data_IF_575000809113
#
_entry.id   IF_575000809113
#
_cell.length_a   1.000
_cell.length_b   1.000
_cell.length_c   1.000
_cell.angle_alpha   90.00
_cell.angle_beta   90.00
_cell.angle_gamma   90.00
#
_symmetry.space_group_name_H-M   'P 1'
#
loop_
_entity.id
_entity.type
_entity.pdbx_description
1 polymer ?
#
# COMPACT_ATOMS: atom_id res chain seq x y z
N UNK A 1 -24.38 65.41 -22.45
CA UNK A 1 -22.98 65.29 -22.02
C UNK A 1 -22.44 64.45 -21.02
N UNK A 2 -21.42 63.17 -21.30
CA UNK A 2 -21.54 62.01 -20.77
C UNK A 2 -20.24 62.29 -19.62
N UNK A 3 -20.92 62.03 -18.49
CA UNK A 3 -20.40 62.25 -17.43
C UNK A 3 -18.74 61.10 -17.50
N UNK A 4 -17.93 60.96 -17.47
CA UNK A 4 -16.67 60.12 -17.26
C UNK A 4 -16.89 59.62 -15.85
N UNK A 5 -16.87 58.32 -15.53
CA UNK A 5 -16.82 57.99 -14.57
C UNK A 5 -15.14 57.88 -14.09
N UNK A 6 -15.39 58.56 -12.74
CA UNK A 6 -13.85 58.33 -12.08
C UNK A 6 -13.38 56.99 -11.51
N UNK A 7 -12.63 56.14 -12.92
CA UNK A 7 -11.95 54.95 -12.08
C UNK A 7 -11.00 55.22 -11.44
N UNK A 8 -11.26 55.13 -9.76
CA UNK A 8 -9.95 54.77 -9.20
C UNK A 8 -8.86 53.89 -9.10
N UNK A 9 -7.92 54.44 -9.22
CA UNK A 9 -6.43 53.40 -8.97
C UNK A 9 -6.39 52.80 -8.08
N UNK A 10 -5.89 51.69 -8.15
CA UNK A 10 -5.71 51.01 -6.44
C UNK A 10 -4.02 51.31 -5.94
N UNK A 11 -4.14 51.74 -4.89
CA UNK A 11 -3.28 52.23 -4.14
C UNK A 11 -1.74 50.96 -3.92
N UNK A 12 -0.72 50.97 -3.85
CA UNK A 12 -0.25 49.90 -3.56
C UNK A 12 0.01 49.32 -1.69
N UNK A 13 -0.22 50.13 -1.36
CA UNK A 13 -0.97 50.03 -0.15
C UNK A 13 -1.54 48.95 0.06
N UNK A 14 -2.84 49.17 -0.54
CA UNK A 14 -3.69 48.16 -0.62
C UNK A 14 -3.41 46.72 -1.02
N UNK A 15 -2.95 46.84 -1.98
CA UNK A 15 -2.12 45.35 -2.39
C UNK A 15 -1.28 44.53 -1.23
N UNK A 16 -0.57 45.67 -1.35
CA UNK A 16 0.66 44.73 0.14
C UNK A 16 -0.32 44.28 1.16
N UNK A 17 -1.45 45.03 2.08
CA UNK A 17 -2.04 44.77 2.98
C UNK A 17 -2.95 43.26 2.28
N UNK A 18 -3.70 43.35 1.30
CA UNK A 18 -4.03 42.27 1.11
C UNK A 18 -3.43 40.87 0.80
N UNK A 19 -1.90 40.92 0.41
CA UNK A 19 -0.99 39.86 -0.32
C UNK A 19 -0.86 39.23 1.20
N UNK A 20 -0.34 40.39 1.98
CA UNK A 20 0.18 40.46 3.49
C UNK A 20 -1.25 38.96 4.31
N UNK A 21 -2.50 39.82 4.50
CA UNK A 21 -3.38 38.93 4.90
C UNK A 21 -3.77 37.18 4.54
N UNK A 22 -4.00 37.55 3.03
CA UNK A 22 -3.56 36.28 2.16
C UNK A 22 -2.61 35.09 2.46
N UNK A 23 -1.47 35.48 2.84
CA UNK A 23 0.08 34.85 3.17
C UNK A 23 0.07 34.57 4.15
N UNK A 24 -0.70 35.14 5.34
CA UNK A 24 -1.08 34.59 6.59
C UNK A 24 -2.51 33.52 6.85
N UNK A 25 -3.46 33.99 5.80
CA UNK A 25 -4.67 33.05 5.90
C UNK A 25 -3.99 31.33 5.11
N UNK A 26 -3.35 31.62 4.06
CA UNK A 26 -2.30 29.86 3.57
C UNK A 26 -1.40 29.20 4.65
N UNK A 27 -1.02 30.42 5.21
CA UNK A 27 -0.27 29.72 6.02
C UNK A 27 -0.68 29.02 7.30
N UNK A 28 -1.78 29.02 8.12
CA UNK A 28 -2.57 28.63 8.49
C UNK A 28 -3.15 27.17 7.70
N UNK A 29 -3.75 27.57 6.92
CA UNK A 29 -4.97 26.67 6.01
C UNK A 29 -3.77 25.24 5.27
N UNK A 30 -2.93 25.83 5.22
CA UNK A 30 -1.78 24.09 4.69
C UNK A 30 -1.62 23.01 5.51
N UNK A 31 -1.56 22.72 6.93
CA UNK A 31 -1.12 22.19 7.78
C UNK A 31 -2.48 21.09 7.96
N UNK A 32 -3.85 21.73 7.97
CA UNK A 32 -4.99 21.09 7.90
C UNK A 32 -5.36 20.36 7.38
N UNK A 33 -4.87 20.80 5.51
CA UNK A 33 -5.56 20.40 4.04
C UNK A 33 -4.35 18.71 3.77
N UNK A 34 -2.98 19.15 4.10
CA UNK A 34 -2.16 17.92 4.48
C UNK A 34 -3.01 16.41 5.09
N UNK A 35 -3.18 17.10 6.40
CA UNK A 35 -3.61 15.68 8.06
C UNK A 35 -5.24 15.57 6.64
N UNK A 36 -6.24 16.05 6.05
CA UNK A 36 -7.13 15.38 5.78
C UNK A 36 -6.48 14.60 4.51
N UNK A 37 -5.83 14.87 3.30
CA UNK A 37 -5.84 14.02 2.77
C UNK A 37 -4.82 12.81 3.09
N UNK A 38 -3.74 12.96 3.95
CA UNK A 38 -3.59 11.51 4.65
C UNK A 38 -4.63 10.29 5.44
N UNK A 39 -5.28 10.91 5.88
CA UNK A 39 -6.17 10.80 6.57
C UNK A 39 -7.14 9.40 5.48
N UNK A 40 -7.60 10.64 4.20
CA UNK A 40 -8.14 10.00 3.46
C UNK A 40 -7.43 8.90 2.28
N UNK A 41 -6.62 8.98 2.50
CA UNK A 41 -5.40 8.06 1.83
C UNK A 41 -5.14 7.21 2.37
N UNK A 42 -4.98 6.78 3.78
CA UNK A 42 -4.98 5.81 5.10
C UNK A 42 -6.48 4.79 4.82
N UNK A 43 -7.27 5.71 4.88
CA UNK A 43 -8.62 5.09 4.43
C UNK A 43 -8.79 4.15 2.91
N UNK A 44 -8.24 4.60 2.40
CA UNK A 44 -8.08 4.31 1.18
C UNK A 44 -7.27 2.90 1.16
N UNK A 45 -6.46 3.00 1.51
CA UNK A 45 -5.12 2.28 1.76
C UNK A 45 -6.09 0.98 2.43
N UNK A 46 -6.52 1.03 3.38
CA UNK A 46 -7.36 -0.18 3.87
C UNK A 46 -8.26 -0.65 3.57
N UNK A 47 -9.08 0.18 2.57
CA UNK A 47 -10.37 -0.36 1.38
C UNK A 47 -9.17 -1.63 0.55
N UNK A 48 -7.99 -0.68 -0.04
CA UNK A 48 -7.37 -1.73 -1.13
C UNK A 48 -6.30 -2.97 -0.57
N UNK A 49 -6.15 -2.73 0.28
CA UNK A 49 -5.81 -3.78 1.16
C UNK A 49 -6.64 -5.36 1.46
N UNK A 50 -8.00 -4.28 1.75
CA UNK A 50 -8.91 -5.53 1.84
C UNK A 50 -9.44 -6.37 0.66
N UNK A 51 -9.27 -5.38 -0.75
CA UNK A 51 -9.47 -5.90 -2.09
C UNK A 51 -8.06 -6.91 -1.90
N UNK A 52 -6.85 -6.77 -1.60
CA UNK A 52 -5.95 -8.07 -2.16
C UNK A 52 -5.91 -9.22 -1.24
N UNK A 53 -6.59 -8.50 0.21
CA UNK A 53 -6.71 -9.85 1.09
C UNK A 53 -7.71 -10.96 0.82
N UNK A 54 -8.90 -10.43 0.15
CA UNK A 54 -9.78 -10.71 -0.29
C UNK A 54 -9.59 -11.74 -1.75
N UNK A 55 -8.63 -11.13 -2.56
CA UNK A 55 -7.86 -11.95 -3.91
C UNK A 55 -7.31 -13.15 -3.16
N UNK A 56 -6.45 -13.22 -2.39
CA UNK A 56 -5.80 -13.77 -1.89
C UNK A 56 -6.49 -15.23 -1.03
N UNK A 57 -7.32 -14.85 -0.52
CA UNK A 57 -8.47 -15.39 0.06
C UNK A 57 -9.36 -16.56 -1.08
N UNK A 58 -9.79 -15.89 -1.82
CA UNK A 58 -10.17 -16.57 -2.97
C UNK A 58 -9.79 -17.47 -3.61
N UNK A 59 -8.12 -16.95 -3.69
CA UNK A 59 -6.80 -18.13 -4.69
C UNK A 59 -7.15 -19.21 -3.53
N UNK A 60 -6.95 -19.16 -2.36
CA UNK A 60 -6.67 -20.36 -1.44
C UNK A 60 -7.92 -20.87 -1.23
N UNK A 61 -9.12 -20.50 -1.54
CA UNK A 61 -10.32 -21.58 -1.74
C UNK A 61 -10.46 -22.43 -3.00
N UNK A 62 -9.94 -21.93 -3.88
CA UNK A 62 -9.89 -22.49 -5.10
C UNK A 62 -8.56 -23.89 -5.42
N UNK A 63 -7.45 -23.13 -4.72
CA UNK A 63 -5.84 -23.52 -5.20
C UNK A 63 -5.64 -24.79 -4.07
N UNK A 64 -6.35 -24.74 -2.81
CA UNK A 64 -6.14 -25.16 -1.53
C UNK A 64 -5.10 -25.26 -1.31
N UNK A 65 -4.35 -24.26 -1.78
CA UNK A 65 -3.03 -23.88 -1.08
C UNK A 65 -3.10 -21.98 -0.96
N UNK A 66 -2.00 -21.54 -0.37
CA UNK A 66 -1.78 -19.74 -0.29
C UNK A 66 -0.92 -19.05 -1.47
N UNK A 67 -1.16 -18.33 -1.64
CA UNK A 67 -0.24 -17.55 -2.55
C UNK A 67 1.26 -17.27 -1.99
N UNK A 68 2.30 -18.78 -2.09
CA UNK A 68 3.15 -19.08 -1.53
C UNK A 68 4.32 -19.94 -2.57
N UNK A 69 5.59 -19.80 -3.10
CA UNK A 69 5.80 -20.37 -3.75
C UNK A 69 6.21 -22.23 -3.72
N UNK A 70 5.64 -23.00 -3.93
CA UNK A 70 5.59 -24.56 -3.66
C UNK A 70 6.72 -24.70 -5.05
N UNK A 71 7.92 -24.16 -4.75
CA UNK A 71 8.85 -25.15 -5.33
C UNK A 71 10.47 -25.39 -4.70
N UNK A 72 10.73 -26.52 -4.26
CA UNK A 72 11.41 -26.95 -3.03
C UNK A 72 12.42 -25.92 -2.59
N UNK A 73 13.19 -25.21 -3.38
CA UNK A 73 14.53 -24.45 -3.16
C UNK A 73 14.43 -23.19 -2.71
N UNK A 74 13.81 -22.56 -2.89
CA UNK A 74 13.53 -20.83 -2.00
C UNK A 74 12.09 -20.65 -1.34
N UNK A 75 11.54 -20.70 -0.30
CA UNK A 75 10.79 -19.77 0.10
C UNK A 75 10.98 -18.11 0.34
N UNK A 76 10.35 -17.82 -0.71
CA UNK A 76 9.55 -16.50 -0.98
C UNK A 76 9.30 -15.89 0.41
N UNK A 77 10.27 -14.90 1.62
CA UNK A 77 9.74 -14.51 2.13
C UNK A 77 8.56 -13.71 2.24
N UNK A 78 8.47 -12.80 1.50
CA UNK A 78 7.03 -12.05 0.90
C UNK A 78 6.67 -12.20 -0.56
N UNK A 79 5.80 -11.39 -0.86
CA UNK A 79 5.31 -10.98 -1.89
C UNK A 79 4.48 -9.46 -1.80
N UNK A 80 4.19 -8.82 -3.36
CA UNK A 80 4.37 -7.74 -3.62
C UNK A 80 2.80 -7.63 -4.45
N UNK A 81 2.56 -6.12 -4.74
CA UNK A 81 1.77 -6.19 -5.79
C UNK A 81 2.47 -5.19 -6.55
N UNK A 82 1.75 -5.37 -7.88
CA UNK A 82 2.26 -4.23 -9.79
C UNK A 82 3.08 -4.81 -9.64
N UNK A 83 4.05 -3.55 -10.69
CA UNK A 83 5.45 -4.02 -11.15
C UNK A 83 6.59 -4.11 -10.09
N UNK A 84 7.76 -4.20 -10.98
CA UNK A 84 8.90 -4.09 -9.66
C UNK A 84 9.78 -2.98 -9.59
N UNK A 85 9.34 -1.85 -10.65
CA UNK A 85 9.68 -1.00 -10.17
C UNK A 85 8.43 -0.30 -9.24
N UNK A 86 9.30 0.12 -8.01
CA UNK A 86 8.98 0.72 -6.98
C UNK A 86 8.71 -0.54 -5.75
N UNK A 87 9.04 -1.56 -6.29
CA UNK A 87 9.66 -2.80 -5.24
C UNK A 87 10.42 -2.11 -3.81
N UNK A 88 10.09 -2.63 -2.62
CA UNK A 88 11.02 -1.56 -1.67
C UNK A 88 12.11 -2.24 -1.66
N UNK A 89 13.55 -1.42 -1.95
CA UNK A 89 14.59 -1.86 -1.61
C UNK A 89 14.68 -2.00 -0.13
N UNK A 90 16.15 -2.42 0.78
CA UNK A 90 15.71 -2.51 1.95
C UNK A 90 15.81 -1.80 3.08
N UNK A 91 15.54 -0.07 2.22
CA UNK A 91 15.24 0.99 2.73
C UNK A 91 14.42 1.33 3.74
N UNK A 92 13.18 0.44 3.03
CA UNK A 92 11.69 0.43 3.52
C UNK A 92 11.99 -0.83 4.74
N UNK A 93 12.46 -2.00 5.12
CA UNK A 93 12.77 -2.70 6.19
C UNK A 93 13.89 -2.74 7.17
N UNK A 94 12.98 -2.43 8.23
CA UNK A 94 14.21 -2.64 9.91
C UNK A 94 14.78 -4.02 9.61
N UNK A 95 15.60 -4.47 9.97
CA UNK A 95 16.07 -6.00 10.20
C UNK A 95 15.31 -6.54 11.72
N UNK A 96 15.27 -5.52 12.13
CA UNK A 96 13.81 -5.56 14.12
C UNK A 96 12.87 -6.24 13.72
N UNK A 97 12.07 -5.29 11.98
CA UNK A 97 10.74 -5.99 12.48
C UNK A 97 10.48 -7.25 11.45
N UNK A 98 11.44 -8.12 10.96
CA UNK A 98 11.87 -9.20 10.02
C UNK A 98 11.51 -9.70 8.77
N UNK A 99 10.80 -8.09 8.33
CA UNK A 99 11.01 -8.54 6.66
C UNK A 99 12.34 -8.21 6.52
N UNK A 100 12.86 -9.48 5.58
CA UNK A 100 14.58 -9.44 5.50
C UNK A 100 14.85 -8.73 4.47
N UNK A 101 15.81 -8.55 4.59
CA UNK A 101 17.09 -7.88 3.52
C UNK A 101 18.59 -8.33 3.93
N UNK A 102 19.68 -8.89 3.19
CA UNK A 102 19.65 -8.73 1.68
C UNK A 102 19.90 -10.28 1.32
N UNK A 103 18.86 -10.82 0.36
CA UNK A 103 18.95 -11.68 -0.05
C UNK A 103 17.90 -12.82 -0.78
N UNK A 104 16.98 -11.93 0.09
CA UNK A 104 15.64 -12.71 0.33
C UNK A 104 14.78 -12.70 -1.22
N UNK A 105 14.06 -13.95 -1.36
CA UNK A 105 13.62 -14.03 -2.52
C UNK A 105 12.09 -13.45 -2.62
N UNK A 106 11.98 -12.52 -3.12
CA UNK A 106 10.47 -11.85 -3.34
C UNK A 106 9.97 -12.20 -4.67
N UNK A 107 8.28 -11.75 -4.60
CA UNK A 107 8.20 -12.42 -5.92
C UNK A 107 6.24 -11.69 -5.99
N UNK A 108 6.53 -10.79 -7.20
CA UNK A 108 5.29 -10.21 -7.44
C UNK A 108 3.67 -11.42 -7.58
N UNK A 109 2.77 -10.71 -6.28
CA UNK A 109 1.76 -11.65 -6.05
C UNK A 109 0.39 -11.27 -7.21
N UNK A 110 0.83 -10.63 -8.26
CA UNK A 110 -0.01 -10.73 -9.69
C UNK A 110 0.20 -11.91 -10.73
N UNK A 111 1.20 -12.84 -10.64
CA UNK A 111 2.13 -13.75 -10.85
C UNK A 111 0.96 -14.89 -10.49
N UNK A 112 0.79 -14.66 -8.84
CA UNK A 112 -0.46 -15.78 -8.60
C UNK A 112 -1.71 -15.47 -8.48
N UNK A 113 -2.34 -14.39 -8.22
CA UNK A 113 -3.70 -13.59 -8.67
C UNK A 113 -3.95 -13.02 -9.84
N UNK A 114 -3.27 -12.74 -10.83
CA UNK A 114 -3.86 -11.95 -12.06
C UNK A 114 -3.56 -12.79 -13.18
N UNK A 115 -1.87 -13.17 -13.18
CA UNK A 115 -2.00 -13.83 -14.51
C UNK A 115 -1.21 -15.42 -14.74
N UNK A 116 -1.48 -16.22 -13.71
CA UNK A 116 -1.07 -17.52 -13.16
C UNK A 116 0.05 -17.82 -14.02
N UNK A 117 0.81 -17.31 -13.28
CA UNK A 117 2.95 -17.24 -13.52
C UNK A 117 3.18 -18.03 -12.42
N UNK A 118 2.35 -19.33 -12.24
CA UNK A 118 2.94 -20.41 -11.15
C UNK A 118 2.88 -21.75 -11.63
N UNK A 119 2.02 -21.94 -12.59
CA UNK A 119 1.54 -22.99 -13.81
C UNK A 119 0.49 -23.62 -12.55
N UNK A 120 -0.38 -23.04 -12.37
CA UNK A 120 -1.56 -23.54 -10.90
C UNK A 120 -2.25 -24.68 -11.85
N UNK A 121 -2.85 -25.55 -11.64
CA UNK A 121 -3.38 -26.60 -12.42
C UNK A 121 -4.94 -25.96 -12.84
N UNK A 122 -5.18 -26.40 -14.43
CA UNK A 122 -6.23 -25.39 -15.09
C UNK A 122 -7.21 -26.58 -14.70
N UNK A 123 -7.38 -27.80 -14.26
CA UNK A 123 -8.34 -28.25 -14.21
C UNK A 123 -8.51 -29.37 -12.76
N UNK A 124 -9.39 -29.95 -12.59
CA UNK A 124 -9.73 -30.71 -11.64
C UNK A 124 -10.49 -29.75 -10.22
N UNK A 125 -10.56 -30.42 -8.85
CA UNK A 125 -11.16 -29.59 -8.01
C UNK A 125 -10.46 -28.31 -7.27
N UNK A 126 -8.96 -28.42 -7.43
CA UNK A 126 -7.90 -27.63 -7.21
C UNK A 126 -7.81 -26.85 -7.98
N UNK A 127 -7.98 -26.57 -9.02
CA UNK A 127 -7.63 -25.47 -10.30
C UNK A 127 -7.90 -23.93 -10.33
N UNK A 128 -6.75 -23.21 -10.50
CA UNK A 128 -7.17 -21.96 -11.26
C UNK A 128 -8.26 -21.19 -11.73
N UNK A 129 -9.17 -21.36 -11.24
CA UNK A 129 -10.47 -20.51 -11.61
C UNK A 129 -10.80 -19.07 -12.40
N UNK A 130 -9.76 -18.02 -12.17
CA UNK A 130 -9.12 -17.43 -12.97
C UNK A 130 -8.80 -16.14 -12.23
N UNK A 131 -8.35 -15.33 -12.84
CA UNK A 131 -8.03 -13.65 -12.51
C UNK A 131 -8.82 -13.88 -10.94
N UNK A 132 -7.97 -13.86 -9.68
CA UNK A 132 -8.76 -13.31 -8.68
C UNK A 132 -9.01 -11.80 -8.42
N UNK A 133 -8.09 -10.97 -9.14
CA UNK A 133 -8.21 -9.53 -9.45
C UNK A 133 -8.01 -9.09 -10.51
N UNK A 134 -8.56 -8.70 -11.67
CA UNK A 134 -8.68 -7.93 -12.43
C UNK A 134 -7.21 -6.93 -12.72
N UNK A 135 -6.76 -6.40 -11.63
CA UNK A 135 -5.48 -5.43 -10.96
C UNK A 135 -5.19 -5.16 -10.10
N UNK A 136 -3.97 -5.54 -9.10
CA UNK A 136 -3.71 -5.39 -7.81
C UNK A 136 -3.55 -4.12 -7.97
N UNK A 137 -4.39 -3.11 -6.86
CA UNK A 137 -4.29 -1.86 -7.11
C UNK A 137 -2.62 -1.59 -6.29
N UNK A 138 -1.98 -0.11 -6.40
CA UNK A 138 -0.51 0.23 -6.10
C UNK A 138 -1.41 1.37 -4.44
N UNK A 139 -0.70 1.65 -3.56
CA UNK A 139 -1.08 1.77 -2.50
C UNK A 139 -1.54 3.50 -3.02
N UNK A 140 -1.88 4.24 -2.30
CA UNK A 140 -2.49 6.15 -2.52
C UNK A 140 -1.26 6.71 -2.69
N UNK A 141 0.03 6.23 -1.85
CA UNK A 141 1.42 6.82 -2.15
C UNK A 141 2.70 6.09 -3.29
N UNK A 142 1.67 5.09 -4.42
CA UNK A 142 2.08 4.94 -5.43
C UNK A 142 3.04 3.69 -5.58
N UNK A 143 3.19 3.01 -4.31
CA UNK A 143 4.15 1.66 -3.82
C UNK A 143 3.14 0.42 -3.85
N UNK A 144 3.75 -0.42 -3.85
CA UNK A 144 3.34 -2.16 -4.28
C UNK A 144 3.17 -2.22 -2.52
N UNK A 145 1.88 -2.77 -2.06
CA UNK A 145 1.39 -3.36 -1.01
C UNK A 145 2.55 -5.31 -0.78
N UNK A 146 2.87 -5.17 0.40
CA UNK A 146 3.51 -6.35 1.04
C UNK A 146 2.76 -6.86 1.78
N UNK A 147 3.30 -8.56 1.60
CA UNK A 147 2.45 -9.89 2.32
C UNK A 147 3.72 -10.48 2.90
N UNK A 148 3.59 -10.66 4.00
CA UNK A 148 4.78 -11.76 5.12
C UNK A 148 4.11 -13.21 4.37
N UNK A 149 3.97 -13.54 3.41
CA UNK A 149 3.56 -14.81 2.53
C UNK A 149 3.75 -16.45 3.30
N UNK A 150 5.87 -16.11 4.00
CA UNK A 150 5.86 -17.09 4.25
C UNK A 150 5.24 -18.01 5.69
N UNK A 151 4.19 -16.86 6.36
CA UNK A 151 3.63 -17.07 7.38
C UNK A 151 2.31 -17.40 7.45
N UNK A 152 1.94 -18.08 6.26
CA UNK A 152 1.03 -18.67 6.01
C UNK A 152 1.28 -20.15 5.86
N UNK A 153 2.01 -20.67 6.16
CA UNK A 153 2.63 -21.67 6.50
C UNK A 153 3.62 -22.35 7.73
N UNK A 154 3.90 -20.87 8.23
CA UNK A 154 4.44 -21.26 9.61
C UNK A 154 3.45 -21.89 10.88
N UNK A 155 4.05 -22.73 11.46
CA UNK A 155 3.60 -23.00 12.83
C UNK A 155 3.71 -22.20 14.43
N UNK A 156 4.10 -21.34 14.08
CA UNK A 156 3.65 -19.99 14.97
C UNK A 156 2.67 -19.06 14.71
N UNK A 157 1.58 -19.16 15.08
CA UNK A 157 0.39 -18.25 15.14
C UNK A 157 1.04 -16.93 14.93
N UNK A 158 1.45 -16.38 13.60
CA UNK A 158 2.03 -15.38 13.57
C UNK A 158 0.86 -14.95 12.13
N UNK A 159 0.76 -13.59 12.59
CA UNK A 159 -0.61 -13.10 11.68
C UNK A 159 0.18 -12.82 10.35
N UNK A 160 -0.88 -12.83 9.39
CA UNK A 160 -0.28 -12.87 8.17
C UNK A 160 -1.01 -11.70 7.37
N UNK A 161 -0.37 -10.18 6.85
CA UNK A 161 -0.68 -9.31 6.48
C UNK A 161 -0.49 -8.40 5.07
N UNK A 162 -1.76 -7.38 5.26
CA UNK A 162 -1.32 -6.69 4.28
C UNK A 162 -1.13 -5.69 4.04
N UNK A 163 0.45 -5.11 3.67
CA UNK A 163 0.89 -3.18 4.45
C UNK A 163 0.85 -2.63 3.51
N UNK A 164 0.57 -1.39 3.19
CA UNK A 164 0.88 -0.27 2.73
C UNK A 164 1.81 0.17 3.61
N UNK A 165 3.24 1.12 3.18
CA UNK A 165 4.08 1.56 4.21
C UNK A 165 3.63 3.09 4.38
N UNK A 166 2.82 3.04 4.49
CA UNK A 166 2.51 4.57 4.87
C UNK A 166 2.96 5.86 3.68
N UNK A 167 2.81 6.87 4.17
CA UNK A 167 3.46 8.69 3.76
C UNK A 167 5.21 7.83 3.03
N UNK A 168 5.66 7.54 4.75
CA UNK A 168 6.71 7.90 4.86
C UNK A 168 7.59 6.50 3.87
N UNK A 169 6.83 5.52 3.54
CA UNK A 169 7.49 4.63 2.58
C UNK A 169 8.65 3.58 3.44
N UNK A 170 8.10 3.17 4.68
CA UNK A 170 9.07 2.71 5.39
C UNK A 170 8.06 1.75 6.49
N UNK A 171 8.27 0.50 6.29
CA UNK A 171 7.32 -0.45 7.12
C UNK A 171 8.02 -1.07 8.50
N UNK A 172 7.13 -0.67 9.43
CA UNK A 172 7.44 -0.44 10.69
C UNK A 172 6.85 -1.75 11.52
N UNK A 173 5.89 -1.81 10.65
CA UNK A 173 5.06 -2.90 11.61
C UNK A 173 5.93 -4.72 11.51
N UNK A 174 6.55 -5.36 12.65
CA UNK A 174 6.88 -6.11 12.93
C UNK A 174 6.51 -7.47 12.53
N UNK A 175 6.73 -8.25 12.02
CA UNK A 175 5.82 -10.29 11.66
C UNK A 175 7.05 -10.86 11.85
N UNK A 176 7.28 -10.93 12.89
CA UNK A 176 8.22 -11.68 13.67
C UNK A 176 7.62 -11.74 15.12
N UNK A 177 6.47 -11.15 15.43
CA UNK A 177 5.70 -11.17 16.71
C UNK A 177 4.28 -11.22 16.31
N UNK A 178 3.35 -11.56 17.06
CA UNK A 178 2.35 -11.73 17.32
C UNK A 178 1.03 -10.55 17.31
N UNK A 179 2.14 -9.43 16.40
CA UNK A 179 1.31 -8.12 16.47
C UNK A 179 0.39 -7.92 15.79
N UNK A 180 -0.63 -7.25 16.65
CA UNK A 180 -2.04 -7.19 16.33
C UNK A 180 -2.65 -6.12 15.76
N UNK A 181 -1.76 -4.99 15.64
CA UNK A 181 -1.84 -3.74 14.91
C UNK A 181 -0.84 -3.43 14.34
N UNK A 182 -1.06 -2.85 13.27
CA UNK A 182 -0.01 -2.03 12.42
C UNK A 182 0.60 -1.34 12.92
N UNK A 183 2.19 -0.74 12.35
CA UNK A 183 3.25 0.23 13.27
C UNK A 183 2.97 1.45 12.81
N UNK A 184 3.76 2.36 13.72
CA UNK A 184 3.50 3.99 13.52
C UNK A 184 2.75 3.90 12.45
N UNK A 185 3.25 4.52 10.83
CA UNK A 185 2.12 4.81 9.67
C UNK A 185 1.62 4.14 8.57
N UNK A 186 2.10 3.23 9.20
CA UNK A 186 1.62 1.59 8.26
C UNK A 186 0.44 1.33 7.91
N UNK A 187 -0.39 0.62 6.79
CA UNK A 187 -1.62 0.68 7.12
C UNK A 187 -2.11 -0.91 6.07
N UNK A 188 -2.38 -1.42 6.79
CA UNK A 188 -2.86 -3.04 6.37
C UNK A 188 -4.03 -3.58 7.04
N UNK A 189 -4.25 -4.18 6.65
CA UNK A 189 -4.85 -5.92 7.28
C UNK A 189 -4.59 -6.93 7.09
N UNK A 190 -5.19 -8.13 8.43
CA UNK A 190 -5.00 -9.09 8.31
C UNK A 190 -5.96 -10.33 7.70
N UNK A 191 -5.26 -11.21 6.95
CA UNK A 191 -5.57 -12.46 6.15
C UNK A 191 -6.09 -13.50 7.40
N UNK A 192 -5.20 -13.59 8.47
CA UNK A 192 -5.15 -14.91 9.43
C UNK A 192 -4.51 -14.43 10.68
#
# INVERSE_FOLDING_TARGET
MKRRRNEGGFTLIEVVVVVAVIAILAAILTPFITKYISDSQAARAKNEAQVVAAAVTNAYKDLGRWPNRINATTNYGGLFTGPAAGTPSAAFFGTATGWAAPGAAWNQLDTHLVTNGHTYPGTGDNKWAGPYSAQLPPDPWGRPYVINAANFTSAANIPVWVLSAGPNGVIETSINAATTTAGADDVGVRIR
#
